data_IF_250578161307
#
_entry.id   IF_250578161307
#
_cell.length_a   1.000
_cell.length_b   1.000
_cell.length_c   1.000
_cell.angle_alpha   90.00
_cell.angle_beta   90.00
_cell.angle_gamma   90.00
#
_symmetry.space_group_name_H-M   'P 1'
#
loop_
_entity.id
_entity.type
_entity.pdbx_description
1 polymer ?
#
# COMPACT_ATOMS: atom_id res chain seq x y z
N UNK A 1 -5.53 -16.21 -6.05
CA UNK A 1 -4.16 -16.04 -5.51
C UNK A 1 -3.96 -15.35 -4.56
N UNK A 2 -2.86 -15.65 -3.44
CA UNK A 2 -2.26 -14.61 -2.57
C UNK A 2 -1.18 -14.04 -3.45
N UNK A 3 -1.42 -12.85 -2.99
CA UNK A 3 -0.32 -11.53 -4.14
C UNK A 3 -0.10 -10.36 -2.84
N UNK A 4 1.47 -10.46 -2.78
CA UNK A 4 2.12 -9.53 -1.89
C UNK A 4 2.61 -8.17 -2.63
N UNK A 5 1.88 -7.01 -2.11
CA UNK A 5 2.26 -5.87 -3.03
C UNK A 5 3.16 -4.96 -1.60
N UNK A 6 4.37 -4.87 -2.16
CA UNK A 6 5.24 -4.14 -1.24
C UNK A 6 5.67 -2.72 -2.51
N UNK A 7 5.26 -1.74 -1.40
CA UNK A 7 5.28 -0.46 -1.71
C UNK A 7 5.46 0.87 -0.37
N UNK A 8 5.72 2.13 -0.81
CA UNK A 8 6.03 3.16 0.36
C UNK A 8 4.29 3.51 0.89
N UNK A 9 3.58 3.73 -0.38
CA UNK A 9 1.92 3.98 -0.12
C UNK A 9 1.27 3.43 -1.11
N UNK A 10 -0.07 3.39 -0.41
CA UNK A 10 -1.28 2.86 -1.89
C UNK A 10 -2.58 3.67 -1.19
N UNK A 11 -2.32 5.09 -1.94
CA UNK A 11 -3.43 5.92 -1.42
C UNK A 11 -4.02 6.29 -2.85
N UNK A 12 -5.21 6.60 -2.82
CA UNK A 12 -5.96 7.87 -3.88
C UNK A 12 -4.81 9.18 -4.15
N UNK A 13 -5.02 9.48 -4.84
CA UNK A 13 -4.21 10.90 -5.27
C UNK A 13 -2.90 11.34 -4.60
N UNK A 14 -2.06 10.10 -4.26
CA UNK A 14 -0.77 9.76 -4.41
C UNK A 14 -0.14 9.29 -5.75
N UNK A 15 0.53 9.85 -6.08
CA UNK A 15 1.29 10.00 -7.63
C UNK A 15 1.61 8.14 -8.33
N UNK A 16 2.43 7.69 -7.54
CA UNK A 16 3.07 6.35 -7.14
C UNK A 16 1.97 5.37 -6.10
N UNK A 17 1.29 5.83 -5.05
CA UNK A 17 0.47 4.73 -4.37
C UNK A 17 -0.63 4.89 -5.36
N UNK A 18 -1.68 5.78 -5.96
CA UNK A 18 -2.16 6.08 -6.99
C UNK A 18 -2.45 4.31 -7.90
N UNK A 19 -1.32 4.38 -8.28
CA UNK A 19 -0.77 2.71 -9.13
C UNK A 19 -0.96 1.94 -8.80
N UNK A 20 -0.54 1.69 -7.54
CA UNK A 20 -0.93 0.35 -6.47
C UNK A 20 -2.28 0.18 -6.18
N UNK A 21 -2.83 1.62 -5.65
CA UNK A 21 -4.24 1.37 -4.99
C UNK A 21 -4.97 0.74 -6.27
N UNK A 22 -5.08 1.20 -7.72
CA UNK A 22 -5.98 0.79 -8.73
C UNK A 22 -5.61 -0.82 -9.16
N UNK A 23 -4.04 -1.57 -8.70
CA UNK A 23 -4.08 -2.75 -9.30
C UNK A 23 -4.32 -3.39 -7.78
N UNK A 24 -4.30 -3.01 -6.54
CA UNK A 24 -4.98 -3.61 -5.64
C UNK A 24 -6.77 -3.58 -5.49
N UNK A 25 -7.18 -2.56 -5.88
CA UNK A 25 -8.70 -2.73 -6.18
C UNK A 25 -9.54 -3.78 -7.15
N UNK A 26 -8.08 -3.66 -8.25
CA UNK A 26 -8.64 -4.82 -9.17
C UNK A 26 -8.15 -6.32 -9.11
N UNK A 27 -7.04 -6.27 -8.30
CA UNK A 27 -6.44 -7.88 -7.59
C UNK A 27 -8.01 -8.41 -6.70
N UNK A 28 -8.43 -7.25 -5.94
CA UNK A 28 -9.81 -7.65 -5.50
C UNK A 28 -10.95 -7.89 -5.73
N UNK A 29 -11.08 -7.06 -6.71
CA UNK A 29 -12.78 -6.89 -7.28
C UNK A 29 -12.17 -8.58 -8.57
N UNK A 30 -11.17 -9.11 -8.67
CA UNK A 30 -11.01 -10.74 -9.10
C UNK A 30 -10.99 -11.52 -7.98
N UNK A 31 -10.97 -11.74 -7.05
CA UNK A 31 -11.21 -11.87 -5.34
C UNK A 31 -9.59 -12.49 -5.41
N UNK A 32 -8.66 -12.14 -5.30
CA UNK A 32 -7.64 -12.37 -4.77
C UNK A 32 -7.29 -11.62 -3.49
N UNK A 33 -6.55 -12.57 -2.57
CA UNK A 33 -6.04 -12.24 -1.63
C UNK A 33 -4.80 -11.38 -1.64
N UNK A 34 -4.78 -10.34 -0.78
CA UNK A 34 -3.75 -9.57 -0.89
C UNK A 34 -2.93 -9.41 0.84
N UNK A 35 -1.85 -9.03 0.14
CA UNK A 35 -0.75 -8.39 1.86
C UNK A 35 0.06 -7.52 1.19
N UNK A 36 -0.35 -6.39 2.00
CA UNK A 36 0.34 -5.13 1.94
C UNK A 36 1.20 -4.44 2.95
N UNK A 37 2.36 -4.65 1.86
CA UNK A 37 3.36 -3.93 2.93
C UNK A 37 3.75 -2.57 2.28
N UNK A 38 3.56 -1.70 3.66
CA UNK A 38 3.78 -0.68 3.32
C UNK A 38 2.96 0.52 4.50
N UNK A 39 3.69 1.93 4.72
CA UNK A 39 3.32 2.91 5.81
C UNK A 39 2.11 3.31 5.82
N UNK A 40 1.78 3.50 4.04
CA UNK A 40 0.39 3.75 4.70
C UNK A 40 -0.34 3.15 3.32
N UNK A 41 -1.89 3.00 3.50
CA UNK A 41 -3.10 2.17 3.07
C UNK A 41 -4.18 3.14 3.20
N UNK A 42 -5.01 3.02 1.84
CA UNK A 42 -6.61 3.67 1.73
C UNK A 42 -7.13 2.69 2.51
N UNK A 43 -8.13 3.79 3.25
CA UNK A 43 -8.61 2.80 4.39
C UNK A 43 -9.68 1.92 3.93
N UNK A 44 -10.37 2.11 2.45
CA UNK A 44 -10.91 0.89 1.86
C UNK A 44 -10.25 -0.47 1.65
N UNK A 45 -9.15 -0.21 1.69
CA UNK A 45 -8.22 -1.65 1.20
C UNK A 45 -8.29 -2.44 2.93
N UNK A 46 -7.77 -1.33 3.54
CA UNK A 46 -7.07 -1.63 4.93
C UNK A 46 -8.19 -2.62 6.01
N UNK A 47 -9.53 -1.92 5.51
CA UNK A 47 -11.00 -2.56 6.11
C UNK A 47 -11.37 -3.30 5.36
N UNK A 48 -10.78 -4.52 3.98
CA UNK A 48 -11.16 -5.20 3.62
C UNK A 48 -10.86 -6.72 4.39
N UNK A 49 -11.96 -7.66 4.36
CA UNK A 49 -11.55 -8.99 4.89
C UNK A 49 -10.38 -9.60 3.74
N UNK A 50 -9.72 -9.61 2.69
CA UNK A 50 -9.19 -9.68 1.73
C UNK A 50 -7.96 -9.48 2.03
N UNK A 51 -7.56 -8.24 2.70
CA UNK A 51 -6.32 -7.45 2.52
C UNK A 51 -6.05 -7.92 3.94
N UNK A 52 -4.68 -8.22 4.26
CA UNK A 52 -3.64 -8.55 4.95
C UNK A 52 -2.65 -6.91 5.65
N UNK A 53 -2.95 -6.19 5.87
CA UNK A 53 -1.94 -4.85 5.71
C UNK A 53 -0.97 -4.99 7.38
N UNK A 54 0.56 -5.07 6.58
CA UNK A 54 1.53 -5.26 7.49
C UNK A 54 2.14 -3.66 7.65
N UNK A 55 2.40 -2.93 8.59
CA UNK A 55 2.76 -1.68 8.48
C UNK A 55 3.73 -1.95 8.79
N UNK A 56 4.86 -0.95 7.69
CA UNK A 56 5.95 -0.41 7.73
C UNK A 56 6.18 0.85 8.81
N UNK A 57 6.63 1.22 10.36
CA UNK A 57 6.84 2.06 10.49
C UNK A 57 7.92 3.14 10.37
N UNK A 58 7.84 4.11 9.12
CA UNK A 58 8.97 4.99 8.61
C UNK A 58 8.70 6.52 9.59
N UNK A 59 9.43 7.03 10.52
CA UNK A 59 9.47 8.18 10.92
C UNK A 59 9.22 9.25 10.30
N UNK A 60 8.63 10.45 10.46
CA UNK A 60 8.72 11.91 10.33
C UNK A 60 9.67 12.15 10.17
N UNK A 61 10.12 12.33 7.95
CA UNK A 61 11.08 12.72 7.74
C UNK A 61 10.83 14.15 6.97
N UNK A 62 12.04 15.26 6.70
CA UNK A 62 11.95 16.66 6.44
C UNK A 62 11.64 16.36 5.11
N UNK A 63 12.18 15.81 4.23
CA UNK A 63 11.27 15.59 3.04
C UNK A 63 10.75 14.18 2.45
N UNK A 64 10.19 13.65 1.48
CA UNK A 64 9.55 12.72 0.58
C UNK A 64 10.47 11.75 -0.15
N UNK A 65 11.37 12.93 -0.32
CA UNK A 65 12.38 11.69 -1.00
C UNK A 65 13.40 11.07 0.34
N UNK A 66 14.22 11.46 1.41
CA UNK A 66 14.53 10.76 2.48
C UNK A 66 13.47 9.77 2.73
N UNK A 67 12.14 10.07 3.25
CA UNK A 67 11.42 8.74 3.58
C UNK A 67 11.45 8.05 2.64
N UNK A 68 11.12 7.91 1.41
CA UNK A 68 11.25 6.66 0.59
C UNK A 68 13.02 5.95 0.43
N UNK A 69 13.45 6.59 0.61
CA UNK A 69 14.81 6.00 0.73
C UNK A 69 15.40 4.88 1.91
N UNK A 70 14.46 5.80 2.60
CA UNK A 70 14.50 4.84 4.11
C UNK A 70 13.48 3.82 4.60
N UNK A 71 12.50 3.87 3.78
CA UNK A 71 11.67 2.61 3.13
C UNK A 71 11.90 1.58 2.06
N UNK A 72 12.82 2.10 1.26
CA UNK A 72 13.21 1.08 0.28
C UNK A 72 14.77 0.09 0.70
#
# INVERSE_FOLDING_TARGET
MKICIVTHKIRKGDGQGRVNYEIAMELLRRGHQLTLLASEVAPELADSISVDWVPIIVHKYPTEFIRNLVFA
#
